data_IF_953044537240
#
_entry.id   IF_953044537240
#
_cell.length_a   1.000
_cell.length_b   1.000
_cell.length_c   1.000
_cell.angle_alpha   90.00
_cell.angle_beta   90.00
_cell.angle_gamma   90.00
#
_symmetry.space_group_name_H-M   'P 1'
#
loop_
_entity.id
_entity.type
_entity.pdbx_description
1 polymer ?
#
# COMPACT_ATOMS: atom_id res chain seq x y z
N UNK A 1 -21.93 10.84 -30.20
CA UNK A 1 -21.64 9.11 -30.22
C UNK A 1 -20.59 8.90 -29.21
N UNK A 2 -19.97 10.33 -28.21
CA UNK A 2 -19.06 9.62 -27.06
C UNK A 2 -20.03 9.17 -25.81
N UNK A 3 -21.46 9.51 -25.65
CA UNK A 3 -21.56 9.06 -23.96
C UNK A 3 -21.62 7.40 -23.91
N UNK A 4 -22.50 6.67 -25.09
CA UNK A 4 -21.80 5.27 -24.77
C UNK A 4 -20.78 4.79 -24.39
N UNK A 5 -19.39 5.19 -24.96
CA UNK A 5 -18.44 4.60 -24.47
C UNK A 5 -17.97 5.34 -23.35
N UNK A 6 -18.06 6.22 -22.35
CA UNK A 6 -18.18 6.21 -21.31
C UNK A 6 -19.21 5.71 -19.95
N UNK A 7 -20.14 4.82 -20.51
CA UNK A 7 -20.97 4.08 -19.69
C UNK A 7 -20.24 2.97 -19.54
N UNK A 8 -19.71 2.14 -21.04
CA UNK A 8 -19.03 0.85 -20.91
C UNK A 8 -17.79 1.19 -19.98
N UNK A 9 -16.90 2.41 -19.99
CA UNK A 9 -15.57 2.45 -19.26
C UNK A 9 -16.09 2.71 -18.11
N UNK A 10 -16.77 3.14 -17.29
CA UNK A 10 -17.48 3.17 -15.92
C UNK A 10 -18.03 1.93 -15.20
N UNK A 11 -19.08 1.15 -16.79
CA UNK A 11 -18.98 -0.37 -15.79
C UNK A 11 -17.68 -1.39 -15.74
N UNK A 12 -17.28 -0.77 -16.52
CA UNK A 12 -15.99 -2.01 -16.32
C UNK A 12 -14.90 -1.51 -15.25
N UNK A 13 -14.61 -0.38 -14.80
CA UNK A 13 -13.45 0.41 -13.89
C UNK A 13 -14.41 -0.18 -12.52
N UNK A 14 -15.75 -0.08 -12.32
CA UNK A 14 -16.60 -0.23 -10.98
C UNK A 14 -16.76 -1.78 -11.22
N UNK A 15 -16.49 -2.36 -12.05
CA UNK A 15 -16.55 -3.82 -11.85
C UNK A 15 -14.82 -4.30 -11.87
N UNK A 16 -13.97 -4.02 -12.28
CA UNK A 16 -12.72 -4.26 -11.87
C UNK A 16 -12.31 -3.93 -10.51
N UNK A 17 -12.63 -2.52 -10.03
CA UNK A 17 -12.59 -2.06 -8.63
C UNK A 17 -13.66 -2.96 -7.58
N UNK A 18 -14.33 -3.45 -7.99
CA UNK A 18 -15.45 -4.79 -7.27
C UNK A 18 -14.71 -5.75 -7.21
N UNK A 19 -14.30 -6.11 -8.00
CA UNK A 19 -13.31 -7.67 -8.37
C UNK A 19 -12.23 -7.43 -7.56
N UNK A 20 -10.95 -6.29 -7.11
CA UNK A 20 -10.13 -6.17 -6.62
C UNK A 20 -11.00 -6.23 -5.16
N UNK A 21 -11.61 -5.63 -4.75
CA UNK A 21 -12.49 -5.70 -3.57
C UNK A 21 -13.17 -7.14 -3.23
N UNK A 22 -13.56 -7.86 -4.04
CA UNK A 22 -14.13 -9.51 -3.59
C UNK A 22 -13.02 -10.15 -3.58
N UNK A 23 -11.86 -9.90 -3.98
CA UNK A 23 -10.58 -10.54 -3.93
C UNK A 23 -9.98 -10.28 -2.32
N UNK A 24 -10.78 -11.33 -1.79
CA UNK A 24 -10.85 -11.63 -0.10
C UNK A 24 -9.29 -11.93 0.09
N UNK A 25 -8.32 -11.49 1.37
CA UNK A 25 -7.27 -12.12 1.51
C UNK A 25 -7.30 -13.81 1.43
N UNK A 26 -6.87 -14.71 0.24
CA UNK A 26 -6.19 -16.08 0.93
C UNK A 26 -5.58 -16.42 1.77
N UNK A 27 -5.98 -16.10 3.01
CA UNK A 27 -5.48 -16.79 4.46
C UNK A 27 -5.22 -18.28 3.82
N UNK A 28 -3.68 -18.43 3.24
CA UNK A 28 -3.66 -19.48 3.47
C UNK A 28 -3.28 -20.34 4.82
N UNK A 29 -3.79 -20.63 5.46
CA UNK A 29 -4.38 -21.28 6.98
C UNK A 29 -2.80 -22.16 6.72
N UNK A 30 -2.16 -21.66 7.24
CA UNK A 30 -0.98 -22.43 7.82
C UNK A 30 -0.95 -23.39 9.12
N UNK A 31 -2.83 -23.96 9.30
CA UNK A 31 -3.52 -24.17 10.66
C UNK A 31 -4.35 -25.53 9.49
N UNK A 32 -4.02 -26.22 10.36
CA UNK A 32 -4.96 -28.08 10.29
C UNK A 32 -4.95 -28.92 9.60
N UNK A 33 -3.23 -29.19 9.32
CA UNK A 33 -2.99 -30.78 8.81
C UNK A 33 -1.77 -31.31 9.45
N UNK A 34 -1.91 -32.03 10.65
CA UNK A 34 -0.87 -32.53 11.41
C UNK A 34 0.13 -33.26 10.69
N UNK A 35 1.01 -32.71 10.74
CA UNK A 35 2.35 -33.86 10.73
C UNK A 35 3.46 -33.56 12.25
N UNK A 36 4.48 -34.37 12.78
CA UNK A 36 4.97 -34.42 13.81
C UNK A 36 6.16 -33.47 14.11
N UNK A 37 6.70 -33.44 12.27
CA UNK A 37 7.73 -32.27 12.20
C UNK A 37 7.47 -31.10 12.09
N UNK A 38 6.18 -31.03 11.91
CA UNK A 38 5.63 -29.27 11.29
C UNK A 38 5.53 -28.26 12.62
N UNK A 39 4.94 -28.87 13.95
CA UNK A 39 5.46 -28.26 15.26
C UNK A 39 6.99 -27.92 15.32
N UNK A 40 8.19 -28.58 15.13
CA UNK A 40 9.61 -28.21 15.58
C UNK A 40 9.85 -26.80 14.56
N UNK A 41 9.34 -27.14 12.81
CA UNK A 41 9.50 -26.15 11.77
C UNK A 41 9.03 -24.75 12.06
N UNK A 42 7.42 -24.86 12.47
CA UNK A 42 7.23 -23.78 13.01
C UNK A 42 7.81 -22.86 14.31
N UNK A 43 8.08 -23.87 15.25
CA UNK A 43 8.92 -23.45 16.80
C UNK A 43 10.14 -22.87 16.00
N UNK A 44 10.73 -22.75 14.73
CA UNK A 44 12.25 -21.86 14.61
C UNK A 44 11.44 -21.01 13.52
N UNK A 45 10.73 -20.98 12.78
CA UNK A 45 10.22 -19.74 12.46
C UNK A 45 9.24 -18.73 13.48
N UNK A 46 9.00 -19.23 14.58
CA UNK A 46 8.29 -18.59 15.36
C UNK A 46 9.61 -17.77 16.03
N UNK A 47 10.99 -18.58 16.12
CA UNK A 47 11.98 -17.63 16.65
C UNK A 47 13.20 -17.16 16.34
N UNK A 48 12.96 -17.03 15.10
CA UNK A 48 13.57 -16.30 14.14
C UNK A 48 12.85 -14.72 13.80
N UNK A 49 11.49 -15.20 13.78
CA UNK A 49 10.55 -13.66 13.88
C UNK A 49 9.67 -13.58 14.91
N UNK A 50 9.71 -14.18 15.77
CA UNK A 50 9.07 -13.90 17.03
C UNK A 50 10.03 -12.62 18.25
N UNK A 51 9.74 -12.57 19.85
CA UNK A 51 9.94 -11.58 20.03
C UNK A 51 11.72 -12.04 20.73
N UNK A 52 11.84 -13.06 20.66
CA UNK A 52 13.53 -13.45 21.16
C UNK A 52 14.04 -12.80 20.14
N UNK A 53 13.84 -12.92 18.78
CA UNK A 53 14.78 -12.49 17.80
C UNK A 53 15.07 -11.00 17.92
N UNK A 54 13.84 -10.51 18.12
CA UNK A 54 13.65 -8.66 18.65
C UNK A 54 14.76 -8.75 19.78
N UNK A 55 14.81 -9.26 21.01
CA UNK A 55 15.97 -9.19 22.07
C UNK A 55 17.46 -9.45 21.89
N UNK A 56 17.40 -10.75 20.52
CA UNK A 56 19.05 -10.65 20.19
C UNK A 56 19.54 -9.58 19.27
N UNK A 57 18.66 -8.77 18.67
CA UNK A 57 19.08 -8.06 17.25
C UNK A 57 19.60 -6.45 18.09
N UNK A 58 18.25 -6.46 19.57
CA UNK A 58 18.85 -5.57 20.16
C UNK A 58 20.19 -5.62 20.93
N UNK A 59 20.24 -6.95 21.80
CA UNK A 59 21.70 -7.23 22.26
C UNK A 59 22.84 -6.90 20.92
N UNK A 60 22.62 -7.39 19.96
CA UNK A 60 23.68 -7.20 18.84
C UNK A 60 24.48 -5.69 18.98
N UNK A 61 23.18 -4.67 18.42
CA UNK A 61 22.94 -3.78 17.98
C UNK A 61 24.02 -2.63 19.66
N UNK A 62 23.57 -3.47 20.62
CA UNK A 62 24.09 -2.75 21.97
C UNK A 62 25.82 -3.14 22.05
N UNK A 63 26.10 -4.41 21.69
CA UNK A 63 27.47 -4.94 21.64
C UNK A 63 28.05 -3.94 20.48
N UNK A 64 27.45 -3.67 19.70
CA UNK A 64 28.24 -3.65 18.40
C UNK A 64 28.34 -1.67 18.79
N UNK A 65 27.34 -1.12 19.20
CA UNK A 65 27.36 0.31 19.85
C UNK A 65 28.55 0.52 21.14
N UNK A 66 28.44 -0.12 22.00
CA UNK A 66 29.67 -0.43 22.94
C UNK A 66 31.08 -0.58 22.36
N UNK A 67 31.22 -1.74 21.67
CA UNK A 67 32.37 -1.67 20.63
C UNK A 67 33.35 -0.36 19.65
N UNK A 68 31.85 -0.03 19.26
CA UNK A 68 31.88 1.36 18.83
C UNK A 68 32.65 2.63 20.13
N UNK A 69 32.07 2.82 21.21
CA UNK A 69 32.25 3.96 21.97
C UNK A 69 33.87 3.50 22.70
N UNK A 70 34.05 2.44 23.07
CA UNK A 70 35.36 1.91 23.66
C UNK A 70 36.44 1.47 22.99
N UNK A 71 36.48 1.73 21.50
CA UNK A 71 37.37 1.83 20.83
C UNK A 71 38.25 0.45 20.59
N UNK A 72 37.90 -0.84 19.98
CA UNK A 72 38.05 -1.72 19.18
C UNK A 72 38.44 -1.76 17.90
N UNK A 73 39.12 -0.91 17.20
CA UNK A 73 39.09 -0.77 15.69
C UNK A 73 37.96 0.19 15.33
N UNK A 74 37.96 0.96 15.69
CA UNK A 74 37.23 2.40 14.88
C UNK A 74 37.28 2.59 13.50
N UNK A 75 37.78 2.88 13.10
CA UNK A 75 38.26 2.80 11.50
C UNK A 75 38.08 1.57 10.52
N UNK A 76 38.09 0.91 11.31
CA UNK A 76 38.03 -0.57 10.72
C UNK A 76 36.23 -1.04 10.26
N UNK A 77 35.75 -0.68 11.72
CA UNK A 77 34.19 -0.70 11.90
C UNK A 77 33.58 0.35 11.46
N UNK A 78 33.96 1.23 11.34
CA UNK A 78 33.42 2.57 10.12
C UNK A 78 33.76 2.46 8.77
N UNK A 79 34.72 2.12 8.23
CA UNK A 79 34.61 1.53 7.12
C UNK A 79 33.90 0.25 6.61
N UNK A 80 33.86 -0.63 7.50
CA UNK A 80 32.91 -1.69 7.29
C UNK A 80 31.46 -0.90 7.30
N UNK A 81 31.16 -0.54 8.34
CA UNK A 81 29.65 0.51 8.39
C UNK A 81 29.35 1.09 7.04
N UNK A 82 30.52 2.03 6.22
CA UNK A 82 30.13 2.57 5.35
C UNK A 82 30.03 1.58 4.17
N UNK A 83 30.74 0.51 3.95
CA UNK A 83 30.46 -0.24 3.09
C UNK A 83 29.22 -1.12 3.36
N UNK A 84 28.16 -1.40 4.45
CA UNK A 84 26.95 -2.08 4.48
C UNK A 84 26.23 -0.68 3.98
N UNK A 85 26.25 0.30 4.81
CA UNK A 85 25.19 1.55 4.36
C UNK A 85 25.03 2.22 2.80
N UNK A 86 26.38 1.68 1.87
CA UNK A 86 26.54 2.63 0.98
C UNK A 86 25.82 1.00 -0.65
N UNK A 87 26.25 -0.01 -0.14
CA UNK A 87 24.95 -1.19 -0.29
C UNK A 87 24.36 -1.29 -0.26
N UNK A 88 23.81 -1.06 1.21
CA UNK A 88 22.26 -1.09 1.44
C UNK A 88 21.64 -0.19 1.12
N UNK A 89 22.17 1.38 1.17
CA UNK A 89 21.41 2.71 0.25
C UNK A 89 21.30 2.14 -0.99
N UNK A 90 21.96 2.19 -1.93
CA UNK A 90 22.19 1.82 -3.26
C UNK A 90 21.50 0.72 -3.85
N UNK A 91 20.97 -0.50 -2.70
CA UNK A 91 20.12 -1.26 -2.95
C UNK A 91 18.73 -0.67 -2.83
N UNK A 92 18.28 0.11 -2.09
CA UNK A 92 16.53 0.76 -1.23
C UNK A 92 16.74 1.87 -2.45
N UNK A 93 17.78 2.53 -3.12
CA UNK A 93 17.49 3.67 -3.73
C UNK A 93 17.16 3.14 -4.99
N UNK A 94 18.09 2.06 -5.55
CA UNK A 94 17.70 1.04 -7.07
C UNK A 94 15.89 0.89 -6.95
N UNK A 95 15.27 0.34 -5.59
CA UNK A 95 14.12 0.33 -5.85
C UNK A 95 12.96 1.43 -6.32
N UNK A 96 13.40 2.67 -5.99
CA UNK A 96 12.94 4.00 -5.81
C UNK A 96 13.34 4.16 -7.75
N UNK A 97 14.29 3.90 -8.35
CA UNK A 97 14.93 4.30 -9.71
C UNK A 97 13.89 3.63 -10.76
N UNK A 98 13.81 2.14 -10.38
CA UNK A 98 12.95 0.70 -10.95
C UNK A 98 11.60 1.50 -10.87
N UNK A 99 10.76 1.83 -10.10
CA UNK A 99 9.60 2.39 -9.77
C UNK A 99 9.27 3.33 -10.78
N UNK A 100 10.66 4.16 -11.21
CA UNK A 100 10.07 5.69 -12.11
C UNK A 100 10.05 4.76 -13.75
N UNK A 101 10.34 4.08 -14.04
CA UNK A 101 10.45 3.22 -15.39
C UNK A 101 9.42 2.36 -15.31
N UNK A 102 9.74 1.20 -13.99
CA UNK A 102 8.66 0.66 -13.90
C UNK A 102 7.14 0.82 -13.93
N UNK A 103 6.76 2.03 -13.48
CA UNK A 103 5.25 2.50 -13.64
C UNK A 103 4.92 3.34 -14.38
N UNK A 104 5.97 3.83 -15.22
CA UNK A 104 5.46 4.69 -16.56
C UNK A 104 5.35 3.96 -17.28
N UNK A 105 5.50 2.68 -17.95
CA UNK A 105 5.04 1.51 -18.63
C UNK A 105 3.41 1.52 -18.82
N UNK A 106 3.10 2.40 -19.61
CA UNK A 106 1.27 2.89 -20.17
C UNK A 106 0.42 3.35 -18.46
N UNK A 107 0.09 4.40 -18.35
CA UNK A 107 -1.37 4.83 -18.29
C UNK A 107 -2.31 4.84 -18.94
N UNK A 108 -3.16 3.47 -18.76
CA UNK A 108 -4.40 3.32 -19.52
C UNK A 108 -4.96 4.65 -18.93
N UNK A 109 -5.34 5.20 -19.56
CA UNK A 109 -6.10 6.90 -19.62
C UNK A 109 -7.32 6.88 -19.31
N UNK A 110 -7.70 6.67 -17.98
CA UNK A 110 -9.54 6.97 -17.61
C UNK A 110 -9.40 8.21 -17.92
N UNK A 111 -10.38 8.62 -18.49
CA UNK A 111 -11.12 9.77 -19.05
C UNK A 111 -12.38 10.35 -18.00
N UNK A 112 -12.11 10.84 -17.04
CA UNK A 112 -13.25 11.36 -16.09
C UNK A 112 -13.36 12.15 -17.00
N UNK A 113 -15.11 11.91 -16.82
CA UNK A 113 -15.80 13.41 -17.99
C UNK A 113 -16.31 14.42 -16.73
N UNK A 114 -15.35 15.35 -16.47
CA UNK A 114 -16.13 16.56 -15.70
C UNK A 114 -17.59 16.86 -16.05
N UNK A 115 -18.59 16.21 -15.33
CA UNK A 115 -20.03 16.92 -15.42
C UNK A 115 -20.17 17.83 -14.74
N UNK A 116 -19.96 19.37 -14.52
CA UNK A 116 -20.80 20.19 -13.58
C UNK A 116 -22.18 20.05 -14.27
N UNK A 117 -23.01 19.90 -13.58
CA UNK A 117 -24.47 19.90 -13.07
C UNK A 117 -24.60 21.27 -12.99
N UNK A 118 -24.99 22.21 -13.97
CA UNK A 118 -25.65 22.97 -14.54
C UNK A 118 -27.10 23.06 -13.99
N UNK A 119 -27.79 22.96 -12.85
CA UNK A 119 -28.84 22.90 -12.52
C UNK A 119 -29.89 24.16 -13.56
N UNK A 120 -30.23 23.61 -14.41
CA UNK A 120 -31.17 24.51 -14.97
C UNK A 120 -32.71 24.24 -14.58
N UNK A 121 -32.69 25.37 -13.33
CA UNK A 121 -34.27 25.89 -12.82
C UNK A 121 -35.10 25.22 -14.65
N UNK A 122 -36.17 24.44 -14.16
CA UNK A 122 -36.99 24.03 -14.32
C UNK A 122 -38.13 23.81 -13.45
N UNK A 123 -38.58 24.94 -12.46
CA UNK A 123 -39.27 25.41 -11.32
C UNK A 123 -40.20 26.84 -11.96
N UNK A 124 -39.78 27.11 -13.26
CA UNK A 124 -40.80 27.92 -13.93
C UNK A 124 -41.78 27.65 -14.83
N UNK A 125 -42.84 26.72 -14.36
CA UNK A 125 -44.25 27.23 -15.07
C UNK A 125 -45.45 27.65 -13.77
N UNK A 126 -45.86 28.56 -13.80
CA UNK A 126 -47.09 29.26 -13.17
C UNK A 126 -48.10 29.28 -13.74
N UNK A 127 -49.20 29.36 -12.81
CA UNK A 127 -50.12 30.30 -12.70
C UNK A 127 -50.38 31.05 -11.46
N UNK A 128 -50.16 32.06 -10.92
CA UNK A 128 -50.65 33.24 -10.10
C UNK A 128 -52.83 33.08 -10.16
N UNK A 129 -53.34 32.59 -8.93
CA UNK A 129 -53.97 33.49 -8.76
C UNK A 129 -54.26 33.46 -7.14
N UNK A 130 -54.55 34.62 -6.35
CA UNK A 130 -55.54 35.77 -6.25
C UNK A 130 -56.35 35.09 -5.26
N UNK A 131 -56.18 35.27 -3.58
CA UNK A 131 -56.62 36.13 -2.81
C UNK A 131 -57.57 36.01 -2.04
N UNK A 132 -57.83 36.34 -0.80
CA UNK A 132 -58.86 36.49 0.13
C UNK A 132 -58.90 35.31 1.06
N UNK A 133 -58.57 35.90 2.44
CA UNK A 133 -59.60 36.25 3.48
C UNK A 133 -60.59 35.61 4.06
N UNK A 134 -60.72 35.72 5.59
CA UNK A 134 -61.79 35.36 6.52
C UNK A 134 -62.18 34.12 6.87
N UNK A 135 -62.35 33.57 8.37
CA UNK A 135 -62.94 32.81 8.79
C UNK A 135 -62.40 32.40 9.91
#
# INVERSE_FOLDING_TARGET
MQRKRHHLLLGSAVALAAAIVLTSPALASTGGGGLPWESPLQQIQQSITGPVAGFIALAAVAIAGGMLIFGGELNDFARRLCYIALVGGVLLGATQIVGLFGATGATVGSIAPQTRHHTIELAQFSPRKGEGAHG
#
